data_IF_252767313552
#
_entry.id   IF_252767313552
#
_cell.length_a   1.000
_cell.length_b   1.000
_cell.length_c   1.000
_cell.angle_alpha   90.00
_cell.angle_beta   90.00
_cell.angle_gamma   90.00
#
_symmetry.space_group_name_H-M   'P 1'
#
loop_
_entity.id
_entity.type
_entity.pdbx_description
1 polymer ?
#
# COMPACT_ATOMS: atom_id res chain seq x y z
N UNK A 1 20.46 -15.89 92.99
CA UNK A 1 19.83 -14.17 93.43
C UNK A 1 20.40 -14.16 92.25
N UNK A 2 20.16 -13.33 91.21
CA UNK A 2 19.65 -12.85 89.64
C UNK A 2 20.68 -12.64 89.11
N UNK A 3 21.26 -13.23 87.57
CA UNK A 3 20.81 -12.57 86.59
C UNK A 3 21.16 -13.88 85.24
N UNK A 4 19.89 -13.98 84.09
CA UNK A 4 20.25 -13.33 83.37
C UNK A 4 20.26 -13.61 81.73
N UNK A 5 19.44 -14.27 81.32
CA UNK A 5 19.65 -14.89 79.89
C UNK A 5 20.34 -13.97 78.45
N UNK A 6 20.94 -15.07 78.11
CA UNK A 6 21.79 -14.90 76.52
C UNK A 6 20.87 -15.67 75.37
N UNK A 7 19.99 -15.21 74.88
CA UNK A 7 19.45 -15.98 73.60
C UNK A 7 19.94 -15.45 72.45
N UNK A 8 21.07 -16.48 71.85
CA UNK A 8 21.20 -16.40 70.97
C UNK A 8 20.57 -16.70 69.55
N UNK A 9 19.81 -16.15 68.66
CA UNK A 9 18.80 -15.87 68.18
C UNK A 9 20.23 -16.55 66.29
N UNK A 10 19.37 -17.76 65.91
CA UNK A 10 20.24 -18.35 64.78
C UNK A 10 18.52 -17.70 63.69
N UNK A 11 19.98 -16.92 62.43
CA UNK A 11 19.59 -16.83 61.47
C UNK A 11 19.81 -17.33 60.48
N UNK A 12 18.87 -18.05 59.74
CA UNK A 12 18.93 -19.35 58.82
C UNK A 12 18.38 -18.45 57.59
N UNK A 13 19.18 -17.55 56.91
CA UNK A 13 18.52 -16.72 55.53
C UNK A 13 18.12 -17.82 54.58
N UNK A 14 17.38 -18.00 54.60
CA UNK A 14 16.53 -19.00 53.21
C UNK A 14 16.49 -17.95 52.07
N UNK A 15 17.33 -18.21 51.06
CA UNK A 15 17.04 -17.43 49.87
C UNK A 15 15.88 -17.85 48.84
N UNK A 16 14.65 -17.54 49.01
CA UNK A 16 13.96 -17.95 48.18
C UNK A 16 14.03 -17.73 46.68
N UNK A 17 14.60 -17.94 46.07
CA UNK A 17 15.15 -18.17 44.33
C UNK A 17 13.55 -18.34 43.83
N UNK A 18 12.53 -17.04 43.64
CA UNK A 18 11.76 -16.95 43.21
C UNK A 18 12.03 -16.94 41.34
N UNK A 19 12.40 -18.52 40.49
CA UNK A 19 12.17 -18.57 39.58
C UNK A 19 10.81 -18.06 39.05
N UNK A 20 10.85 -16.80 38.08
CA UNK A 20 10.33 -16.23 37.45
C UNK A 20 10.19 -16.59 36.12
N UNK A 21 9.46 -17.91 35.58
CA UNK A 21 9.20 -18.22 34.67
C UNK A 21 7.93 -17.18 34.09
N UNK A 22 9.08 -16.49 33.22
CA UNK A 22 8.44 -15.44 31.98
C UNK A 22 8.32 -16.49 30.93
N UNK A 23 6.90 -17.63 30.93
CA UNK A 23 6.27 -17.93 29.84
C UNK A 23 6.13 -16.41 29.12
N UNK A 24 7.23 -16.34 28.01
CA UNK A 24 6.65 -15.74 27.14
C UNK A 24 5.79 -16.22 26.37
N UNK A 25 4.61 -16.24 25.89
CA UNK A 25 3.42 -16.90 25.26
C UNK A 25 4.05 -16.41 23.93
N UNK A 26 4.78 -17.01 23.38
CA UNK A 26 4.69 -17.07 21.77
C UNK A 26 3.05 -17.28 21.14
N UNK A 27 2.85 -16.03 20.99
CA UNK A 27 1.49 -15.90 20.35
C UNK A 27 2.02 -16.37 18.65
N UNK A 28 1.58 -18.04 18.78
CA UNK A 28 0.91 -18.29 17.67
C UNK A 28 0.45 -17.55 16.60
N UNK A 29 0.62 -16.81 15.79
CA UNK A 29 -0.01 -16.33 14.91
C UNK A 29 -0.95 -17.26 14.55
N UNK A 30 -2.59 -17.47 14.69
CA UNK A 30 -3.87 -18.69 14.14
C UNK A 30 -3.68 -18.18 12.64
N UNK A 31 -3.27 -19.44 11.97
CA UNK A 31 -2.86 -19.18 10.58
C UNK A 31 -4.56 -18.94 9.43
N UNK A 32 -5.24 -18.59 10.34
CA UNK A 32 -6.76 -18.24 9.62
C UNK A 32 -7.42 -17.18 10.26
N UNK A 33 -6.27 -16.04 11.36
CA UNK A 33 -6.29 -14.66 11.45
C UNK A 33 -6.38 -13.66 10.50
N UNK A 34 -7.57 -13.20 9.68
CA UNK A 34 -7.60 -12.10 8.62
C UNK A 34 -7.65 -10.34 9.76
N UNK A 35 -6.23 -10.22 8.93
CA UNK A 35 -5.98 -8.72 9.48
C UNK A 35 -7.15 -7.50 9.00
N UNK A 36 -7.88 -6.57 9.31
CA UNK A 36 -8.21 -5.87 9.29
C UNK A 36 -7.67 -4.82 8.12
N UNK A 37 -8.77 -4.58 6.90
CA UNK A 37 -8.05 -3.92 5.95
C UNK A 37 -8.34 -2.29 5.80
N UNK A 38 -7.62 -1.49 6.02
CA UNK A 38 -7.27 -0.38 6.03
C UNK A 38 -7.56 0.56 4.64
N UNK A 39 -7.97 2.07 4.48
CA UNK A 39 -8.04 2.69 3.21
C UNK A 39 -6.68 2.79 3.09
N UNK A 40 -6.32 3.41 1.97
CA UNK A 40 -5.07 3.18 1.31
C UNK A 40 -5.10 2.82 -0.66
N UNK A 41 -3.70 3.06 -1.17
CA UNK A 41 -3.34 2.75 -2.26
C UNK A 41 -2.26 1.51 -2.22
N UNK A 42 -2.68 0.61 -2.48
CA UNK A 42 -1.90 -0.77 -2.71
C UNK A 42 -1.49 -1.00 -3.80
N UNK A 43 -0.17 -1.43 -4.52
CA UNK A 43 0.65 -1.75 -5.58
C UNK A 43 0.48 -3.29 -5.93
N UNK A 44 0.69 -3.37 -6.79
CA UNK A 44 1.21 -4.81 -6.91
C UNK A 44 2.53 -4.63 -6.97
N UNK A 45 3.48 -5.91 -7.52
CA UNK A 45 4.62 -5.85 -8.06
C UNK A 45 4.46 -5.52 -9.82
N UNK A 46 5.52 -4.81 -10.11
CA UNK A 46 5.73 -5.02 -11.19
C UNK A 46 5.82 -6.62 -11.97
N UNK A 47 5.03 -6.54 -13.13
CA UNK A 47 5.73 -7.85 -14.25
C UNK A 47 5.96 -7.51 -15.45
N UNK A 48 7.14 -8.04 -15.64
CA UNK A 48 7.60 -8.19 -17.20
C UNK A 48 6.36 -8.77 -17.71
N UNK A 49 6.36 -8.20 -19.40
CA UNK A 49 6.09 -8.91 -20.01
C UNK A 49 6.92 -9.05 -21.29
N UNK A 50 6.86 -10.21 -22.81
CA UNK A 50 7.87 -10.07 -23.47
C UNK A 50 7.80 -8.92 -24.35
N UNK A 51 7.15 -8.03 -24.45
CA UNK A 51 7.07 -6.76 -24.93
C UNK A 51 6.69 -5.92 -23.93
N UNK A 52 7.45 -5.75 -23.04
CA UNK A 52 6.80 -4.47 -21.75
C UNK A 52 6.80 -4.76 -20.61
N UNK A 53 5.85 -4.27 -19.53
CA UNK A 53 5.74 -4.59 -18.26
C UNK A 53 4.04 -3.98 -18.11
N UNK A 54 3.20 -4.78 -16.78
CA UNK A 54 2.27 -3.73 -16.32
C UNK A 54 2.50 -3.84 -14.99
N UNK A 55 1.55 -3.10 -14.17
CA UNK A 55 1.61 -2.73 -12.77
C UNK A 55 -0.06 -2.47 -12.60
N UNK A 56 -0.42 -2.61 -11.22
CA UNK A 56 -1.56 -2.20 -10.71
C UNK A 56 -1.40 -1.46 -9.36
N UNK A 57 -2.73 -1.21 -9.34
CA UNK A 57 -2.99 -0.32 -8.03
C UNK A 57 -4.40 -0.58 -7.96
N UNK A 58 -5.09 -1.26 -6.80
CA UNK A 58 -5.77 -0.61 -5.47
C UNK A 58 -5.79 0.57 -4.78
N UNK A 59 -6.90 1.58 -5.13
CA UNK A 59 -7.52 2.53 -4.26
C UNK A 59 -8.19 2.12 -3.50
N UNK A 60 -8.36 2.33 -1.91
CA UNK A 60 -9.42 1.46 -1.18
C UNK A 60 -10.11 2.63 -0.52
N UNK A 61 -10.98 3.20 -0.53
CA UNK A 61 -11.67 4.15 0.51
C UNK A 61 -12.84 3.36 0.88
N UNK A 62 -12.40 2.86 2.36
CA UNK A 62 -13.04 2.24 3.22
C UNK A 62 -13.16 2.73 4.80
N UNK A 63 -13.67 4.33 4.34
CA UNK A 63 -13.66 5.00 5.31
C UNK A 63 -14.84 4.77 6.57
N UNK A 64 -14.60 4.79 7.65
CA UNK A 64 -15.77 4.19 8.60
C UNK A 64 -16.66 4.93 8.45
N UNK A 65 -16.79 5.95 8.15
CA UNK A 65 -17.79 7.38 8.26
C UNK A 65 -18.97 6.95 6.53
N UNK A 66 -18.45 6.08 5.89
CA UNK A 66 -18.87 6.51 4.56
C UNK A 66 -19.96 5.29 4.59
N UNK A 67 -21.19 5.22 4.09
CA UNK A 67 -22.32 3.88 4.11
C UNK A 67 -21.87 2.78 2.87
N UNK A 68 -21.23 3.31 2.19
CA UNK A 68 -20.54 2.42 1.07
C UNK A 68 -19.09 2.95 0.59
N UNK A 69 -18.25 1.69 1.11
CA UNK A 69 -16.70 1.79 0.81
C UNK A 69 -16.62 1.93 -0.84
N UNK A 70 -15.73 2.43 -0.88
CA UNK A 70 -15.70 2.57 -2.90
C UNK A 70 -14.24 2.01 -3.00
N UNK A 71 -13.69 1.25 -3.94
CA UNK A 71 -12.89 1.27 -5.22
C UNK A 71 -12.39 1.71 -6.19
N UNK A 72 -11.11 1.72 -6.24
CA UNK A 72 -10.36 2.18 -7.97
C UNK A 72 -9.54 1.19 -8.45
N UNK A 73 -9.96 0.00 -8.97
CA UNK A 73 -8.63 -0.61 -9.56
C UNK A 73 -7.93 -0.18 -10.93
N UNK A 74 -6.69 -0.26 -11.01
CA UNK A 74 -6.02 0.44 -11.97
C UNK A 74 -5.40 -0.42 -12.70
N UNK A 75 -4.90 -0.72 -13.81
CA UNK A 75 -3.97 -1.66 -13.91
C UNK A 75 -3.13 -0.33 -15.58
N UNK A 76 -1.70 -0.06 -15.39
CA UNK A 76 -0.87 0.51 -16.28
C UNK A 76 -0.15 -1.09 -16.81
N UNK A 77 -0.53 -0.92 -18.34
CA UNK A 77 0.31 -1.62 -19.20
C UNK A 77 1.60 -0.56 -20.23
N UNK A 78 2.53 -1.02 -20.06
CA UNK A 78 4.04 -0.17 -20.97
C UNK A 78 4.23 -1.10 -21.79
N UNK A 79 4.00 -0.92 -22.89
CA UNK A 79 4.96 -1.56 -24.21
C UNK A 79 6.57 -0.94 -24.31
N UNK A 80 7.45 -1.69 -25.05
CA UNK A 80 8.66 -1.71 -25.71
C UNK A 80 8.97 -0.25 -26.00
N UNK A 81 7.65 -0.12 -27.31
CA UNK A 81 7.41 1.09 -27.91
C UNK A 81 7.08 2.19 -27.05
N UNK A 82 7.16 2.34 -25.94
CA UNK A 82 6.45 3.34 -25.07
C UNK A 82 4.95 3.51 -24.70
N UNK A 83 4.13 3.38 -25.75
CA UNK A 83 2.44 2.49 -25.68
C UNK A 83 2.34 2.29 -24.35
N UNK A 84 1.09 3.38 -23.81
CA UNK A 84 0.84 2.55 -22.11
C UNK A 84 -0.72 2.56 -22.28
N UNK A 85 -1.34 1.15 -22.11
CA UNK A 85 -2.86 1.30 -21.61
C UNK A 85 -2.74 1.49 -19.92
N UNK A 86 -3.71 2.00 -19.40
CA UNK A 86 -4.29 2.37 -18.48
C UNK A 86 -5.90 1.73 -18.42
N UNK A 87 -6.56 0.41 -17.70
CA UNK A 87 -7.40 -0.10 -17.47
C UNK A 87 -7.98 0.31 -16.04
N UNK A 88 -9.18 1.23 -16.15
CA UNK A 88 -9.55 1.48 -14.62
C UNK A 88 -10.81 1.15 -14.70
N UNK A 89 -11.18 0.46 -13.50
CA UNK A 89 -11.85 -0.42 -12.33
C UNK A 89 -12.80 0.11 -11.36
N UNK A 90 -13.58 0.69 -11.94
CA UNK A 90 -14.64 1.67 -10.65
C UNK A 90 -15.73 0.98 -9.91
N UNK A 91 -15.76 0.77 -8.72
CA UNK A 91 -17.25 0.27 -8.10
C UNK A 91 -17.09 0.47 -6.57
N UNK A 92 -18.05 -0.43 -5.84
CA UNK A 92 -18.41 -0.49 -4.64
C UNK A 92 -17.60 -1.49 -3.68
N UNK A 93 -17.45 -1.31 -2.63
CA UNK A 93 -16.30 -2.52 -1.86
C UNK A 93 -17.34 -2.91 -0.28
N UNK A 94 -17.72 -4.33 -0.56
CA UNK A 94 -18.94 -5.19 0.41
C UNK A 94 -17.90 -5.10 1.64
N UNK A 95 -18.61 -4.92 2.28
CA UNK A 95 -17.58 -5.74 3.91
C UNK A 95 -18.08 -6.85 3.88
N UNK A 96 -16.85 -7.90 4.21
CA UNK A 96 -17.11 -9.58 4.39
C UNK A 96 -16.50 -9.72 5.78
N UNK A 97 -16.30 -11.37 5.75
CA UNK A 97 -16.03 -11.74 7.29
C UNK A 97 -14.51 -11.44 7.58
N UNK A 98 -13.70 -11.70 5.97
CA UNK A 98 -12.33 -11.79 5.82
C UNK A 98 -11.61 -10.29 5.50
N UNK A 99 -12.63 -9.58 4.98
CA UNK A 99 -12.03 -8.42 4.47
C UNK A 99 -12.68 -7.65 3.71
N UNK A 100 -12.88 -7.25 2.16
CA UNK A 100 -13.72 -6.42 1.23
C UNK A 100 -13.91 -7.57 0.22
N UNK A 101 -15.43 -7.58 -0.43
CA UNK A 101 -15.95 -8.53 -1.88
C UNK A 101 -16.36 -7.16 -2.73
N UNK A 102 -15.39 -6.57 -3.80
CA UNK A 102 -14.78 -5.47 -4.75
C UNK A 102 -16.26 -6.08 -5.78
N UNK A 103 -17.08 -5.03 -6.17
CA UNK A 103 -17.99 -5.23 -7.23
C UNK A 103 -17.91 -3.98 -7.81
N UNK A 104 -17.77 -4.70 -9.23
CA UNK A 104 -17.22 -3.18 -10.35
C UNK A 104 -18.20 -2.71 -10.78
N UNK A 105 -18.49 -1.45 -10.97
CA UNK A 105 -19.81 -0.86 -11.58
C UNK A 105 -19.27 -0.12 -12.83
N UNK A 106 -18.01 0.40 -13.27
CA UNK A 106 -17.83 0.63 -14.65
C UNK A 106 -15.94 0.07 -14.60
N UNK A 107 -15.99 -0.24 -16.20
CA UNK A 107 -15.00 -0.12 -16.11
C UNK A 107 -14.23 0.93 -17.92
N UNK A 108 -13.03 1.35 -17.89
CA UNK A 108 -12.72 2.07 -19.11
C UNK A 108 -11.42 1.22 -18.81
N UNK A 109 -11.12 1.77 -20.12
CA UNK A 109 -9.74 1.58 -20.89
C UNK A 109 -9.52 3.16 -21.51
N UNK A 110 -8.21 3.32 -21.13
CA UNK A 110 -7.37 5.00 -21.64
C UNK A 110 -5.70 4.28 -22.37
N UNK A 111 -5.79 5.23 -23.29
CA UNK A 111 -4.05 4.75 -23.40
C UNK A 111 -3.91 6.60 -23.56
N UNK A 112 -2.06 6.46 -23.84
CA UNK A 112 -1.48 7.28 -24.05
C UNK A 112 0.23 7.08 -24.82
N UNK A 113 0.54 7.62 -25.83
CA UNK A 113 2.01 7.56 -26.39
C UNK A 113 3.04 7.43 -25.33
N UNK A 114 2.87 8.26 -24.49
CA UNK A 114 4.38 8.76 -23.79
C UNK A 114 3.66 9.14 -22.23
N UNK A 115 4.93 9.24 -21.47
CA UNK A 115 4.63 9.83 -20.03
C UNK A 115 4.13 11.27 -20.45
N UNK A 116 3.11 11.81 -19.03
CA UNK A 116 3.36 13.08 -19.48
C UNK A 116 2.26 13.66 -20.47
N UNK A 117 2.35 12.52 -21.35
CA UNK A 117 0.66 12.92 -22.11
C UNK A 117 -0.70 12.78 -21.43
N UNK A 118 -2.22 13.47 -21.68
CA UNK A 118 -3.08 13.18 -21.61
C UNK A 118 -3.72 11.90 -21.87
N UNK A 119 -4.29 11.63 -20.81
CA UNK A 119 -5.13 9.96 -21.36
C UNK A 119 -6.08 9.85 -22.17
N UNK A 120 -6.21 9.62 -22.94
CA UNK A 120 -7.31 9.34 -24.53
C UNK A 120 -7.98 8.08 -23.85
N UNK A 121 -9.52 8.22 -23.73
CA UNK A 121 -10.28 7.01 -23.83
C UNK A 121 -10.52 6.51 -24.65
N UNK A 122 -10.63 5.09 -24.55
CA UNK A 122 -10.46 4.12 -26.15
C UNK A 122 -11.64 3.39 -25.96
N UNK A 123 -12.21 2.55 -24.95
CA UNK A 123 -12.86 1.75 -24.33
C UNK A 123 -13.99 2.03 -22.93
N UNK A 124 -14.79 1.91 -23.35
CA UNK A 124 -15.99 1.45 -21.78
C UNK A 124 -16.72 0.21 -22.51
N UNK A 125 -16.91 -0.26 -21.12
CA UNK A 125 -17.84 -2.01 -21.25
C UNK A 125 -18.13 -2.04 -19.88
N UNK A 126 -19.57 -2.88 -19.86
CA UNK A 126 -20.39 -3.56 -18.50
C UNK A 126 -19.03 -4.39 -18.02
N UNK A 127 -18.94 -4.66 -16.82
CA UNK A 127 -18.34 -5.65 -15.99
C UNK A 127 -18.67 -5.94 -14.29
N UNK A 128 -19.99 -5.50 -14.78
CA UNK A 128 -20.67 -5.79 -13.40
C UNK A 128 -20.80 -7.55 -13.01
N UNK A 129 -20.59 -8.16 -14.16
CA UNK A 129 -20.23 -9.89 -13.51
C UNK A 129 -18.95 -10.15 -13.19
N UNK A 130 -17.86 -9.05 -13.17
CA UNK A 130 -16.77 -9.41 -12.25
C UNK A 130 -17.17 -9.33 -10.56
N UNK A 131 -16.10 -10.21 -10.02
CA UNK A 131 -16.25 -9.96 -8.60
C UNK A 131 -14.79 -10.40 -7.95
N UNK A 132 -14.25 -9.85 -7.01
CA UNK A 132 -13.11 -9.94 -6.37
C UNK A 132 -13.32 -9.68 -5.03
N UNK A 133 -12.46 -11.03 -4.00
CA UNK A 133 -12.36 -11.09 -2.71
C UNK A 133 -11.39 -10.28 -2.65
N UNK A 134 -11.16 -10.23 -1.54
CA UNK A 134 -10.06 -8.64 -0.56
C UNK A 134 -9.88 -9.57 1.06
N UNK A 135 -8.61 -9.80 0.85
CA UNK A 135 -8.32 -10.53 2.38
C UNK A 135 -6.71 -9.63 2.51
N UNK A 136 -6.70 -9.88 4.07
CA UNK A 136 -5.15 -9.65 4.48
C UNK A 136 -4.67 -10.56 5.29
N UNK A 137 -3.54 -11.26 5.09
CA UNK A 137 -2.94 -11.94 6.42
C UNK A 137 -1.49 -11.39 7.33
N UNK A 138 -1.03 -9.92 6.56
CA UNK A 138 -0.05 -9.51 6.29
C UNK A 138 -0.69 -7.49 6.85
N UNK A 139 0.17 -6.65 7.79
CA UNK A 139 -0.10 -5.26 7.99
C UNK A 139 0.87 -4.91 6.92
N UNK A 140 -0.09 -3.86 6.00
CA UNK A 140 0.23 -2.76 4.50
C UNK A 140 0.11 -4.08 3.47
N UNK A 141 -0.67 -5.72 3.60
CA UNK A 141 -0.75 -5.93 2.61
C UNK A 141 -2.16 -6.45 2.50
N UNK A 142 -2.27 -6.87 0.97
CA UNK A 142 -3.19 -7.68 0.46
C UNK A 142 -3.29 -8.72 -0.32
N UNK A 143 -4.53 -9.51 -0.16
CA UNK A 143 -4.75 -10.42 -1.07
C UNK A 143 -5.71 -9.66 -1.92
N UNK A 144 -5.82 -10.66 -3.46
CA UNK A 144 -6.85 -10.10 -4.20
C UNK A 144 -7.03 -11.62 -5.20
N UNK A 145 -8.66 -11.57 -4.65
CA UNK A 145 -8.76 -13.54 -5.70
C UNK A 145 -9.96 -13.53 -6.19
N UNK A 146 -9.74 -14.03 -7.38
CA UNK A 146 -9.09 -14.09 -8.31
C UNK A 146 -8.20 -13.00 -8.51
N UNK A 147 -7.27 -13.23 -9.20
CA UNK A 147 -6.10 -11.85 -9.15
C UNK A 147 -6.97 -11.49 -10.69
N UNK A 148 -6.68 -10.57 -11.10
CA UNK A 148 -6.62 -9.32 -12.65
C UNK A 148 -6.20 -9.95 -13.71
N UNK A 149 -5.16 -10.98 -13.19
CA UNK A 149 -4.27 -11.45 -14.52
C UNK A 149 -5.20 -13.30 -14.85
N UNK A 150 -5.88 -13.11 -16.33
CA UNK A 150 -6.23 -14.59 -15.99
C UNK A 150 -5.25 -15.57 -15.74
N UNK A 151 -6.10 -16.73 -15.22
CA UNK A 151 -4.95 -17.90 -14.98
C UNK A 151 -3.83 -17.86 -13.36
N UNK A 152 -4.25 -16.38 -12.72
CA UNK A 152 -3.34 -16.29 -11.97
C UNK A 152 -4.56 -15.86 -10.58
N UNK A 153 -4.61 -17.63 -9.78
CA UNK A 153 -5.62 -17.78 -8.71
C UNK A 153 -5.48 -16.29 -7.47
N UNK A 154 -5.04 -15.64 -7.36
CA UNK A 154 -4.41 -14.43 -6.38
C UNK A 154 -3.08 -13.46 -7.02
N UNK A 155 -3.64 -12.56 -6.05
CA UNK A 155 -2.44 -11.23 -6.47
C UNK A 155 -2.27 -10.69 -4.99
N UNK A 156 -1.02 -10.72 -4.79
CA UNK A 156 -0.43 -9.77 -3.65
C UNK A 156 0.14 -8.29 -3.90
N UNK A 157 -0.61 -7.69 -2.99
CA UNK A 157 -0.73 -5.90 -3.10
C UNK A 157 0.14 -5.59 -1.53
N UNK A 158 0.76 -4.21 -1.90
CA UNK A 158 1.24 -3.88 -0.75
C UNK A 158 0.82 -1.99 -0.73
N UNK A 159 0.68 -1.69 0.05
CA UNK A 159 1.35 0.13 0.58
C UNK A 159 2.11 0.13 1.33
N UNK A 160 2.81 1.48 1.34
CA UNK A 160 3.87 2.04 2.05
C UNK A 160 3.26 1.79 3.89
N UNK A 161 4.27 1.77 4.30
CA UNK A 161 4.35 1.32 5.52
C UNK A 161 3.81 3.08 6.46
N UNK A 162 3.67 3.81 5.92
CA UNK A 162 3.60 5.48 6.51
C UNK A 162 2.32 5.85 5.16
N UNK A 163 1.71 4.88 4.44
CA UNK A 163 0.28 5.23 4.03
C UNK A 163 -0.34 5.50 4.76
N UNK A 164 -0.80 6.82 4.24
CA UNK A 164 -2.55 7.30 5.32
C UNK A 164 -3.39 7.65 4.05
N UNK A 165 -4.88 8.14 4.31
CA UNK A 165 -5.57 8.22 3.45
C UNK A 165 -5.32 9.75 2.89
N UNK A 166 -4.28 10.38 3.77
CA UNK A 166 -4.36 11.72 3.69
C UNK A 166 -3.35 12.14 2.75
N UNK A 167 -2.22 11.00 2.30
CA UNK A 167 -0.87 11.19 1.56
C UNK A 167 -1.23 10.40 0.09
N UNK A 168 -0.88 10.91 -1.03
CA UNK A 168 -0.92 10.58 -2.07
C UNK A 168 -0.12 9.80 -2.68
N UNK A 169 -0.07 8.48 -3.27
CA UNK A 169 1.09 7.74 -3.24
C UNK A 169 1.26 7.51 -4.72
N UNK A 170 2.53 7.47 -5.35
CA UNK A 170 3.27 6.92 -6.72
C UNK A 170 3.71 5.77 -6.69
N UNK A 171 4.08 4.66 -7.41
CA UNK A 171 5.07 3.83 -7.61
C UNK A 171 6.43 3.82 -8.51
N UNK A 172 7.48 3.89 -8.24
CA UNK A 172 8.38 4.30 -9.32
C UNK A 172 8.46 2.89 -10.48
N UNK A 173 8.20 3.78 -11.31
CA UNK A 173 8.33 2.35 -12.78
C UNK A 173 9.74 2.29 -13.45
N UNK A 174 10.78 3.47 -13.63
CA UNK A 174 12.00 3.68 -13.62
C UNK A 174 12.96 4.51 -12.96
N UNK A 175 14.11 3.74 -12.73
CA UNK A 175 15.25 3.90 -12.21
C UNK A 175 16.35 3.58 -12.67
N UNK A 176 16.79 4.69 -13.17
CA UNK A 176 18.00 4.62 -14.04
C UNK A 176 18.87 5.95 -14.75
N UNK A 177 18.00 7.06 -14.67
CA UNK A 177 18.74 8.32 -14.32
C UNK A 177 18.26 9.38 -13.71
N UNK A 178 18.78 10.94 -13.59
CA UNK A 178 18.64 11.68 -12.30
C UNK A 178 16.82 11.74 -12.52
N UNK A 179 16.25 11.64 -13.20
CA UNK A 179 14.78 11.93 -13.06
C UNK A 179 14.19 10.29 -13.30
N UNK A 180 13.14 10.34 -12.29
CA UNK A 180 12.74 8.58 -12.19
C UNK A 180 10.91 9.29 -12.78
N UNK A 181 10.69 7.93 -13.11
CA UNK A 181 9.32 8.10 -13.69
C UNK A 181 8.29 7.27 -12.66
N UNK A 182 7.01 8.30 -12.38
CA UNK A 182 6.49 7.98 -11.31
C UNK A 182 4.64 7.59 -12.02
N UNK A 183 4.39 6.85 -11.46
CA UNK A 183 2.68 6.53 -11.55
C UNK A 183 2.07 6.08 -9.99
N UNK A 184 0.80 6.67 -10.22
CA UNK A 184 -0.01 6.48 -9.02
C UNK A 184 -1.57 7.49 -9.76
N UNK A 185 -2.24 6.73 -9.21
CA UNK A 185 -4.17 7.30 -9.20
C UNK A 185 -4.44 8.80 -9.32
N UNK A 186 -3.82 8.98 -8.34
CA UNK A 186 -3.96 9.73 -7.32
C UNK A 186 -3.01 11.22 -7.60
N UNK A 187 -2.21 11.63 -8.56
CA UNK A 187 -0.75 12.03 -9.00
C UNK A 187 -1.41 13.45 -8.98
N UNK A 188 -2.18 13.22 -10.09
CA UNK A 188 -3.44 14.80 -10.42
C UNK A 188 -3.70 15.75 -9.23
N UNK A 189 -3.94 14.72 -8.06
CA UNK A 189 -4.61 15.99 -6.59
C UNK A 189 -3.26 16.14 -5.90
N UNK A 190 -1.82 16.17 -6.39
CA UNK A 190 -0.94 16.49 -5.78
C UNK A 190 -1.27 18.13 -6.23
N UNK A 191 -0.62 19.59 -5.15
CA UNK A 191 -0.70 20.37 -5.32
C UNK A 191 0.71 20.72 -5.20
N UNK A 192 0.99 22.50 -5.86
CA UNK A 192 1.69 23.13 -6.10
C UNK A 192 3.00 22.85 -4.56
N UNK A 193 3.59 22.90 -4.78
CA UNK A 193 4.87 22.49 -2.93
C UNK A 193 4.36 21.59 -2.27
N UNK A 194 3.90 20.36 -2.76
CA UNK A 194 3.60 19.37 -2.22
C UNK A 194 5.58 18.51 -1.65
N UNK A 195 5.12 17.87 -0.43
CA UNK A 195 6.27 17.54 0.38
C UNK A 195 6.31 16.53 -0.13
N UNK A 196 7.19 15.28 -0.46
CA UNK A 196 8.02 13.83 -1.42
C UNK A 196 9.13 13.34 -0.22
N UNK A 197 8.16 11.78 0.02
CA UNK A 197 8.81 11.18 0.76
C UNK A 197 9.37 9.80 -0.15
N UNK A 198 10.63 9.39 -0.72
CA UNK A 198 10.80 7.76 -1.17
C UNK A 198 10.51 7.01 0.23
N UNK A 199 9.57 6.08 0.28
CA UNK A 199 9.61 4.86 1.14
C UNK A 199 9.80 3.74 0.22
N UNK A 200 10.78 2.60 1.40
CA UNK A 200 12.04 1.83 1.15
C UNK A 200 10.53 0.68 1.78
N UNK A 201 10.87 -0.46 0.82
CA UNK A 201 10.41 -1.83 1.91
C UNK A 201 10.27 -1.91 3.43
N UNK A 202 11.92 -1.31 3.56
CA UNK A 202 12.18 -1.67 4.78
C UNK A 202 12.19 -0.47 5.86
N UNK A 203 11.11 0.40 5.09
CA UNK A 203 10.69 1.31 5.89
C UNK A 203 11.57 3.11 5.90
N UNK A 204 12.93 2.33 5.31
CA UNK A 204 14.02 3.95 4.80
C UNK A 204 12.95 4.61 4.41
N UNK A 205 13.19 6.13 4.93
CA UNK A 205 12.47 7.16 3.94
C UNK A 205 13.77 8.17 3.57
N UNK A 206 13.37 8.77 2.17
CA UNK A 206 14.51 9.62 1.65
C UNK A 206 13.83 10.69 0.94
N UNK A 207 13.95 11.80 1.21
CA UNK A 207 13.43 13.09 0.47
C UNK A 207 13.73 13.32 -0.65
N UNK A 208 12.57 13.65 -1.65
CA UNK A 208 12.61 13.84 -3.28
C UNK A 208 12.17 15.02 -3.21
N UNK A 209 11.95 15.37 -4.78
CA UNK A 209 11.54 16.59 -5.51
C UNK A 209 10.87 16.36 -6.41
N UNK A 210 9.69 16.99 -6.66
CA UNK A 210 8.39 16.59 -7.30
C UNK A 210 9.05 17.57 -8.94
N UNK A 211 8.92 17.20 -9.95
CA UNK A 211 8.85 17.99 -11.09
C UNK A 211 8.08 18.33 -11.57
N UNK A 212 7.55 17.68 -11.56
CA UNK A 212 5.56 17.58 -12.77
C UNK A 212 4.90 16.06 -12.42
N UNK A 213 3.45 16.38 -12.35
CA UNK A 213 2.72 15.59 -12.56
C UNK A 213 1.93 16.17 -13.03
N UNK A 214 0.96 14.68 -14.32
CA UNK A 214 0.32 14.74 -15.14
C UNK A 214 -0.88 13.89 -15.37
N UNK A 215 -1.91 13.84 -14.37
CA UNK A 215 -2.94 13.11 -14.55
C UNK A 215 -2.39 12.03 -13.73
N UNK A 216 -2.25 10.81 -13.78
CA UNK A 216 -1.67 9.72 -13.13
C UNK A 216 -0.48 9.20 -13.68
N UNK A 217 0.43 10.18 -14.21
CA UNK A 217 1.75 9.84 -14.17
C UNK A 217 2.45 10.88 -13.01
N UNK A 218 3.81 11.19 -13.32
CA UNK A 218 4.76 12.24 -12.59
C UNK A 218 6.44 12.30 -12.88
N UNK A 219 6.92 12.77 -12.65
CA UNK A 219 8.48 12.94 -12.47
C UNK A 219 8.94 13.51 -11.62
N UNK A 220 9.90 12.94 -11.03
CA UNK A 220 10.69 13.32 -9.65
C UNK A 220 12.37 13.01 -9.84
N UNK A 221 12.93 13.93 -9.06
CA UNK A 221 14.60 14.09 -9.19
C UNK A 221 15.01 13.07 -7.73
N UNK A 222 15.99 12.17 -7.43
CA UNK A 222 16.49 11.54 -6.41
C UNK A 222 18.15 11.71 -6.35
N UNK A 223 18.80 13.09 -6.48
CA UNK A 223 19.86 12.89 -6.34
C UNK A 223 20.63 12.24 -5.26
N UNK A 224 22.18 11.56 -5.64
CA UNK A 224 22.44 10.30 -3.85
C UNK A 224 21.70 9.74 -3.06
N UNK A 225 20.40 9.52 -3.70
CA UNK A 225 19.72 8.21 -3.20
C UNK A 225 19.60 6.60 -4.02
N UNK A 226 19.89 6.17 -3.53
CA UNK A 226 19.59 4.32 -4.26
C UNK A 226 17.92 4.53 -4.12
N UNK A 227 17.42 4.22 -5.78
CA UNK A 227 16.22 4.08 -5.89
C UNK A 227 16.20 2.75 -6.75
N UNK A 228 15.15 1.74 -6.72
CA UNK A 228 14.61 0.63 -7.35
C UNK A 228 13.46 1.19 -7.64
N UNK A 229 13.16 0.47 -9.44
CA UNK A 229 11.75 0.11 -9.58
C UNK A 229 10.87 -0.25 -8.67
N UNK A 230 9.21 -0.13 -8.63
CA UNK A 230 8.80 -0.67 -7.30
C UNK A 230 9.03 0.12 -5.86
N UNK A 231 9.86 1.39 -5.41
CA UNK A 231 9.68 2.00 -4.95
C UNK A 231 8.48 2.84 -4.77
N UNK A 232 8.00 3.14 -3.45
CA UNK A 232 6.60 3.70 -3.51
C UNK A 232 7.04 5.19 -2.82
N UNK A 233 6.72 6.46 -3.74
CA UNK A 233 6.90 7.82 -3.14
C UNK A 233 5.66 8.46 -2.13
N UNK A 234 5.81 9.21 -1.57
CA UNK A 234 4.28 9.48 -0.86
C UNK A 234 4.24 11.33 -1.05
N UNK A 235 3.44 11.53 -1.41
CA UNK A 235 3.35 13.45 -1.48
C UNK A 235 1.96 13.68 -0.63
N UNK A 236 2.51 14.48 0.45
CA UNK A 236 1.65 15.53 1.19
C UNK A 236 1.70 17.09 0.89
N UNK A 237 0.26 17.42 0.66
CA UNK A 237 0.19 18.74 0.34
C UNK A 237 -0.04 19.14 1.15
N UNK A 238 0.34 21.10 1.24
CA UNK A 238 0.65 21.81 1.77
C UNK A 238 -1.14 22.05 2.59
N UNK A 239 -0.94 22.31 4.33
CA UNK A 239 -2.47 22.70 4.54
C UNK A 239 -3.56 21.63 4.68
N UNK A 240 -3.66 20.33 4.49
CA UNK A 240 -4.50 18.90 4.13
C UNK A 240 -4.42 18.44 5.27
N UNK A 241 -5.91 18.32 5.96
CA UNK A 241 -5.81 17.38 7.35
C UNK A 241 -7.24 16.48 6.33
N UNK A 242 -7.35 16.60 5.36
CA UNK A 242 -8.53 15.84 5.26
C UNK A 242 -8.19 14.73 4.26
N UNK A 243 -8.92 13.53 3.95
CA UNK A 243 -8.66 12.35 3.11
C UNK A 243 -8.97 13.17 1.70
N UNK A 244 -7.87 13.29 0.63
CA UNK A 244 -8.41 12.94 -0.93
C UNK A 244 -9.45 12.18 -1.38
N UNK A 245 -10.60 12.52 -1.11
CA UNK A 245 -11.50 11.31 -2.01
C UNK A 245 -11.43 11.53 -3.77
N UNK A 246 -11.71 10.35 -3.89
CA UNK A 246 -11.95 10.38 -5.40
C UNK A 246 -13.11 10.50 -5.87
#
# INVERSE_FOLDING_TARGET
MKNAKSAVFAGICIFSVVFCSSSEKRIESDPNSFLKIVSGEYYSKIQKLEEGYFVRQLFLDASPTKKNPKFIFTQLSVTLSKNREETRIEGIAKTTKTGFQLVPESCRVFTNRESGNRWALVRAYDCDHLVFELASKKPNSISIEPDFIPGTPSGEYRKAISSDPNRISALVLESGGKILEVWGLRLSRVRKNATIVLEKEDGKRYPVRALETIETTGQVTAEGIPVNKGDILLYSNPGESTPLSY
#
